data_IF_016000179737
#
_entry.id   IF_016000179737
#
_cell.length_a   1.000
_cell.length_b   1.000
_cell.length_c   1.000
_cell.angle_alpha   90.00
_cell.angle_beta   90.00
_cell.angle_gamma   90.00
#
_symmetry.space_group_name_H-M   'P 1'
#
loop_
_entity.id
_entity.type
_entity.pdbx_description
1 polymer ?
#
# COMPACT_ATOMS: atom_id res chain seq x y z
N UNK A 1 17.46 2.89 -11.81
CA UNK A 1 16.75 2.07 -10.69
C UNK A 1 15.47 2.74 -10.02
N UNK A 2 14.27 2.65 -10.01
CA UNK A 2 13.42 3.22 -9.00
C UNK A 2 13.68 3.73 -7.77
N UNK A 3 12.97 4.04 -7.02
CA UNK A 3 13.13 4.06 -5.65
C UNK A 3 12.59 2.97 -4.67
N UNK A 4 11.63 2.47 -5.32
CA UNK A 4 10.94 1.35 -4.82
C UNK A 4 11.81 -0.08 -4.38
N UNK A 5 12.79 -0.04 -6.05
CA UNK A 5 13.62 -1.13 -6.22
C UNK A 5 14.78 -0.87 -5.09
N UNK A 6 15.05 0.50 -4.95
CA UNK A 6 16.42 0.78 -4.16
C UNK A 6 16.03 0.61 -2.11
N UNK A 7 14.58 0.91 -2.23
CA UNK A 7 14.16 0.19 -0.82
C UNK A 7 13.94 -0.88 -0.64
N UNK A 8 13.73 -1.87 -1.72
CA UNK A 8 13.38 -3.62 -1.70
C UNK A 8 14.94 -4.06 -1.35
N UNK A 9 15.68 -3.55 -1.78
CA UNK A 9 17.48 -4.04 -1.56
C UNK A 9 17.77 -3.92 -0.56
N UNK A 10 17.07 -2.60 -0.20
CA UNK A 10 17.73 -1.71 1.55
C UNK A 10 17.21 -3.02 2.25
N UNK A 11 15.73 -3.32 2.12
CA UNK A 11 15.44 -3.83 3.23
C UNK A 11 15.69 -4.90 3.25
N UNK A 12 16.44 -5.84 2.40
CA UNK A 12 16.83 -7.84 2.85
C UNK A 12 18.49 -7.11 3.23
N UNK A 13 19.00 -5.83 3.96
CA UNK A 13 20.42 -5.74 4.33
C UNK A 13 20.31 -6.14 5.47
N UNK A 14 21.63 -6.52 5.85
CA UNK A 14 22.04 -7.45 7.07
C UNK A 14 22.10 -6.65 8.53
N UNK A 15 22.44 -5.47 7.92
CA UNK A 15 22.18 -4.76 9.11
C UNK A 15 20.53 -4.06 9.51
N UNK A 16 20.53 -4.66 10.46
CA UNK A 16 19.09 -4.48 10.94
C UNK A 16 18.53 -2.65 11.14
N UNK A 17 19.38 -2.07 11.55
CA UNK A 17 19.32 -0.53 11.30
C UNK A 17 18.78 0.08 10.07
N UNK A 18 19.34 -0.18 8.77
CA UNK A 18 19.77 0.33 7.56
C UNK A 18 18.44 -1.15 6.96
N UNK A 19 18.30 -1.95 7.23
CA UNK A 19 16.89 -2.73 6.81
C UNK A 19 15.29 -2.19 7.06
N UNK A 20 15.56 -2.47 8.43
CA UNK A 20 14.41 -1.65 8.67
C UNK A 20 13.76 -0.15 8.62
N UNK A 21 14.89 0.73 8.19
CA UNK A 21 14.40 1.69 7.89
C UNK A 21 13.99 1.93 6.72
N UNK A 22 14.71 0.86 5.89
CA UNK A 22 13.89 0.44 4.47
C UNK A 22 12.55 -0.05 4.55
N UNK A 23 12.25 -0.93 5.20
CA UNK A 23 10.81 -1.29 5.77
C UNK A 23 10.03 -0.16 5.82
N UNK A 24 10.21 0.58 6.55
CA UNK A 24 9.39 1.92 7.46
C UNK A 24 9.16 2.72 6.02
N UNK A 25 10.12 2.92 5.32
CA UNK A 25 10.24 3.91 3.71
C UNK A 25 8.98 3.09 2.79
N UNK A 26 9.23 1.82 2.40
CA UNK A 26 8.40 1.04 1.76
C UNK A 26 7.28 0.57 1.89
N UNK A 27 6.56 0.70 3.69
CA UNK A 27 5.81 0.80 4.24
C UNK A 27 5.04 2.23 3.81
N UNK A 28 5.57 3.75 3.95
CA UNK A 28 4.76 4.54 3.95
C UNK A 28 4.75 4.87 2.25
N UNK A 29 5.51 4.22 1.12
CA UNK A 29 5.68 4.32 -0.24
C UNK A 29 4.13 3.41 -0.73
N UNK A 30 3.94 2.27 -0.16
CA UNK A 30 3.27 1.41 -0.11
C UNK A 30 1.54 2.08 0.14
N UNK A 31 1.60 2.52 1.10
CA UNK A 31 0.44 3.20 1.46
C UNK A 31 -0.01 4.20 0.54
N UNK A 32 0.82 5.39 0.22
CA UNK A 32 0.57 5.79 -1.07
C UNK A 32 -0.08 5.28 -2.45
N UNK A 33 0.54 4.53 -2.74
CA UNK A 33 0.31 3.91 -3.82
C UNK A 33 -1.05 2.90 -3.70
N UNK A 34 -1.45 2.55 -2.92
CA UNK A 34 -3.07 2.06 -2.11
C UNK A 34 -3.63 2.83 -2.42
N UNK A 35 -3.73 4.15 -1.74
CA UNK A 35 -4.58 5.01 -1.78
C UNK A 35 -4.89 5.73 -3.32
N UNK A 36 -4.15 6.09 -3.51
CA UNK A 36 -4.38 6.21 -5.03
C UNK A 36 -4.82 5.22 -6.18
N UNK A 37 -4.87 4.10 -6.22
CA UNK A 37 -5.47 2.97 -6.61
C UNK A 37 -6.72 2.68 -6.27
N UNK A 38 -6.98 3.13 -4.86
CA UNK A 38 -8.26 2.70 -4.63
C UNK A 38 -9.17 4.16 -4.64
N UNK A 39 -8.60 5.18 -4.74
CA UNK A 39 -9.22 6.49 -5.51
C UNK A 39 -9.46 6.23 -6.97
N UNK A 40 -8.60 5.60 -7.76
CA UNK A 40 -8.59 5.19 -9.22
C UNK A 40 -9.64 4.48 -8.99
N UNK A 41 -9.91 2.93 -8.45
CA UNK A 41 -11.09 1.94 -8.66
C UNK A 41 -11.82 2.66 -8.60
N UNK A 42 -12.11 3.59 -7.18
CA UNK A 42 -13.59 4.24 -7.26
C UNK A 42 -14.00 4.99 -8.07
N UNK A 43 -13.21 5.79 -8.95
CA UNK A 43 -13.86 6.69 -10.02
C UNK A 43 -13.93 5.98 -10.77
N UNK A 44 -13.79 4.71 -10.99
CA UNK A 44 -14.03 4.31 -12.43
C UNK A 44 -14.91 3.04 -12.33
N UNK A 45 -15.81 3.29 -11.00
CA UNK A 45 -16.82 2.56 -10.71
C UNK A 45 -16.77 1.30 -9.64
N UNK A 46 -15.56 1.19 -9.54
CA UNK A 46 -15.44 -0.46 -8.52
C UNK A 46 -16.39 -0.11 -7.54
N UNK A 47 -16.62 -1.06 -6.54
CA UNK A 47 -17.31 -1.63 -5.70
C UNK A 47 -16.04 -1.84 -4.66
N UNK A 48 -16.13 -1.49 -2.86
CA UNK A 48 -15.49 -1.90 -2.27
C UNK A 48 -15.27 -3.35 -2.27
N UNK A 49 -16.48 -4.42 -2.36
CA UNK A 49 -15.93 -5.84 -2.37
C UNK A 49 -15.06 -6.24 -3.48
N UNK A 50 -15.06 -5.46 -4.91
CA UNK A 50 -13.78 -5.70 -5.81
C UNK A 50 -12.46 -5.31 -5.23
N UNK A 51 -12.83 -3.75 -5.05
CA UNK A 51 -11.35 -3.38 -4.59
C UNK A 51 -10.46 -3.96 -3.27
N UNK A 52 -11.57 -4.94 -2.65
CA UNK A 52 -11.07 -5.76 -1.22
C UNK A 52 -10.12 -7.08 -1.68
N UNK A 53 -11.13 -7.66 -2.86
CA UNK A 53 -10.39 -9.01 -3.20
C UNK A 53 -8.97 -8.83 -4.25
N UNK A 54 -9.27 -7.41 -5.12
CA UNK A 54 -8.17 -7.23 -5.27
C UNK A 54 -6.39 -7.22 -4.35
N UNK A 55 -7.40 -6.43 -3.32
CA UNK A 55 -6.09 -6.44 -2.26
C UNK A 55 -5.88 -7.81 -1.19
N UNK A 56 -6.74 -8.31 -1.79
CA UNK A 56 -6.69 -9.32 -0.72
C UNK A 56 -6.80 -9.56 0.83
N UNK A 57 -8.06 -8.32 0.80
CA UNK A 57 -8.64 -7.92 2.35
C UNK A 57 -9.85 -8.16 2.41
N UNK A 58 -10.67 -7.72 3.56
CA UNK A 58 -11.87 -7.91 3.48
C UNK A 58 -12.59 -6.34 2.86
N UNK A 59 -13.62 -6.55 2.78
CA UNK A 59 -14.19 -5.24 2.49
C UNK A 59 -14.18 -4.10 3.42
N UNK A 60 -15.03 -5.06 4.80
CA UNK A 60 -14.82 -4.23 5.95
C UNK A 60 -13.12 -3.54 6.19
N UNK A 61 -12.18 -4.32 6.40
CA UNK A 61 -11.28 -3.47 6.18
C UNK A 61 -10.47 -2.57 4.98
N UNK A 62 -10.70 -2.15 4.15
CA UNK A 62 -10.85 -1.72 3.01
C UNK A 62 -11.31 -0.63 3.70
N UNK A 63 -12.50 -0.87 3.69
CA UNK A 63 -13.95 0.62 3.39
C UNK A 63 -13.50 1.30 4.75
N UNK A 64 -12.79 0.71 6.41
CA UNK A 64 -12.52 1.49 7.10
C UNK A 64 -11.53 2.47 6.96
N UNK A 65 -10.79 1.51 5.92
CA UNK A 65 -9.42 2.49 5.77
C UNK A 65 -9.41 3.58 4.65
N UNK A 66 -10.27 3.68 3.57
CA UNK A 66 -10.14 4.36 2.52
C UNK A 66 -11.28 4.69 2.57
N UNK A 67 -12.37 4.86 3.00
CA UNK A 67 -14.20 5.57 2.90
C UNK A 67 -14.67 5.76 3.68
N UNK A 68 -13.69 6.05 4.86
CA UNK A 68 -14.32 6.53 6.17
C UNK A 68 -14.60 8.23 6.13
N UNK A 69 -14.22 8.84 5.34
CA UNK A 69 -14.21 10.34 5.19
C UNK A 69 -15.75 10.67 4.94
N UNK A 70 -15.78 10.46 4.93
CA UNK A 70 -17.10 10.89 4.44
C UNK A 70 -17.28 11.66 4.64
#
# INVERSE_FOLDING_TARGET
>A
MTEATQLASAAGDRDPGVGLRAVSALRKLLEHLESAQVRNARANGWSWQEIAAELGVTRQAVHKKHGGDR
#
